data_IF_486471326596
#
_entry.id   IF_486471326596
#
_cell.length_a   1.000
_cell.length_b   1.000
_cell.length_c   1.000
_cell.angle_alpha   90.00
_cell.angle_beta   90.00
_cell.angle_gamma   90.00
#
_symmetry.space_group_name_H-M   'P 1'
#
loop_
_entity.id
_entity.type
_entity.pdbx_description
1 polymer ?
#
# COMPACT_ATOMS: atom_id res chain seq x y z
N UNK A 1 -5.63 4.99 32.48
CA UNK A 1 -6.03 4.22 30.95
C UNK A 1 -4.62 3.50 30.45
N UNK A 2 -4.16 2.41 29.73
CA UNK A 2 -2.92 2.04 28.96
C UNK A 2 -3.24 3.47 27.87
N UNK A 3 -1.86 3.50 26.94
CA UNK A 3 -1.58 4.34 25.99
C UNK A 3 -2.06 3.06 24.92
N UNK A 4 -2.22 4.07 23.59
CA UNK A 4 -2.70 3.16 22.67
C UNK A 4 -1.60 2.42 21.63
N UNK A 5 0.06 3.22 22.08
CA UNK A 5 1.18 2.17 22.12
C UNK A 5 1.27 0.97 22.56
N UNK A 6 1.09 1.11 24.17
CA UNK A 6 1.25 0.13 25.17
C UNK A 6 0.35 -1.01 24.63
N UNK A 7 -0.82 -0.78 24.29
CA UNK A 7 -1.81 -1.92 23.98
C UNK A 7 -1.56 -2.27 22.28
N UNK A 8 -1.01 -1.56 21.74
CA UNK A 8 -0.77 -2.19 20.89
C UNK A 8 0.10 -2.84 20.25
N UNK A 9 1.16 -2.81 21.49
CA UNK A 9 2.27 -3.83 21.30
C UNK A 9 2.14 -5.46 22.35
N UNK A 10 1.25 -4.98 23.26
CA UNK A 10 0.55 -6.29 24.39
C UNK A 10 -0.36 -6.87 22.72
N UNK A 11 -0.56 -6.86 21.47
CA UNK A 11 -0.47 -7.73 20.49
C UNK A 11 -2.29 -7.12 19.69
N UNK A 12 -3.16 -5.99 20.67
CA UNK A 12 -4.62 -5.77 20.51
C UNK A 12 -4.30 -4.63 19.16
N UNK A 13 -4.27 -4.84 18.46
CA UNK A 13 -3.71 -4.43 16.86
C UNK A 13 -5.01 -3.76 15.98
N UNK A 14 -6.08 -4.45 16.23
CA UNK A 14 -7.16 -4.37 15.77
C UNK A 14 -8.13 -3.41 16.23
N UNK A 15 -7.73 -3.49 17.79
CA UNK A 15 -8.33 -2.61 18.75
C UNK A 15 -8.50 -1.68 18.41
N UNK A 16 -6.79 -1.41 18.62
CA UNK A 16 -6.30 0.32 18.60
C UNK A 16 -6.49 1.05 17.07
N UNK A 17 -6.46 0.22 16.28
CA UNK A 17 -6.69 0.93 14.57
C UNK A 17 -8.02 1.12 14.99
N UNK A 18 -8.84 0.43 15.36
CA UNK A 18 -10.59 1.02 15.23
C UNK A 18 -10.53 2.30 16.33
N UNK A 19 -9.95 2.14 17.11
CA UNK A 19 -10.16 3.41 18.13
C UNK A 19 -9.41 4.73 17.28
N UNK A 20 -8.10 4.44 17.09
CA UNK A 20 -7.45 5.50 16.27
C UNK A 20 -8.17 6.29 15.46
N UNK A 21 -9.29 5.32 14.14
CA UNK A 21 -10.11 6.07 13.63
C UNK A 21 -11.32 6.17 13.87
N UNK A 22 -11.95 6.38 15.28
CA UNK A 22 -12.69 6.72 15.74
C UNK A 22 -12.86 7.94 16.49
N UNK A 23 -11.17 8.08 17.25
CA UNK A 23 -11.30 9.31 18.21
C UNK A 23 -10.00 10.01 17.45
N UNK A 24 -9.42 10.38 16.31
CA UNK A 24 -8.79 10.99 15.86
C UNK A 24 -8.28 12.34 16.16
N UNK A 25 -9.68 12.88 16.86
CA UNK A 25 -9.75 14.71 16.85
C UNK A 25 -8.96 15.34 18.22
N UNK A 26 -8.09 14.43 18.56
CA UNK A 26 -7.68 14.83 20.24
C UNK A 26 -6.16 15.09 20.29
N UNK A 27 -5.39 16.22 20.42
CA UNK A 27 -4.19 16.17 20.62
C UNK A 27 -3.29 15.45 21.22
N UNK A 28 -3.53 14.81 21.94
CA UNK A 28 -2.99 13.90 23.22
C UNK A 28 -3.32 12.69 22.50
N UNK A 29 -4.09 11.97 21.10
CA UNK A 29 -3.65 11.17 20.34
C UNK A 29 -2.37 11.12 19.70
N UNK A 30 -2.24 12.04 19.33
CA UNK A 30 -1.33 12.40 18.36
C UNK A 30 0.01 11.48 18.10
N UNK A 31 0.60 11.84 19.09
CA UNK A 31 2.01 10.87 19.48
C UNK A 31 1.65 9.23 19.62
N UNK A 32 0.70 9.47 20.43
CA UNK A 32 0.72 7.77 20.49
C UNK A 32 0.24 7.07 19.29
N UNK A 33 -0.34 8.05 17.83
CA UNK A 33 -0.68 7.50 16.76
C UNK A 33 0.34 7.20 15.78
N UNK A 34 1.05 8.20 16.32
CA UNK A 34 2.61 7.79 15.48
C UNK A 34 3.42 6.84 15.41
N UNK A 35 3.77 6.64 17.01
CA UNK A 35 4.17 5.43 17.74
C UNK A 35 3.79 4.00 17.34
N UNK A 36 2.52 4.29 16.99
CA UNK A 36 1.60 2.52 16.48
C UNK A 36 1.56 2.83 15.27
N UNK A 37 1.55 3.87 13.82
CA UNK A 37 1.91 3.46 12.84
C UNK A 37 3.23 3.69 12.13
N UNK A 38 4.52 3.83 13.36
CA UNK A 38 6.03 3.42 13.24
C UNK A 38 5.92 1.73 13.31
N UNK A 39 5.34 1.10 14.50
CA UNK A 39 5.24 -0.39 15.10
C UNK A 39 4.81 -0.91 14.18
N UNK A 40 3.50 -0.54 13.46
CA UNK A 40 2.84 -1.23 12.53
C UNK A 40 3.60 -1.59 11.38
N UNK A 41 4.31 -0.45 10.36
CA UNK A 41 5.15 -0.64 9.50
C UNK A 41 6.13 -1.46 9.28
N UNK A 42 6.99 -1.13 10.69
CA UNK A 42 8.11 -1.75 11.21
C UNK A 42 7.88 -3.56 10.74
N UNK A 43 6.56 -3.91 11.27
CA UNK A 43 6.05 -5.19 11.76
C UNK A 43 5.60 -5.49 10.02
N UNK A 44 4.86 -4.89 9.23
CA UNK A 44 4.45 -5.09 8.03
C UNK A 44 5.82 -5.03 6.66
N UNK A 45 7.01 -4.39 7.11
CA UNK A 45 8.41 -4.34 6.37
C UNK A 45 8.71 -6.05 6.22
N UNK A 46 8.63 -6.24 8.05
CA UNK A 46 9.23 -8.03 7.99
C UNK A 46 8.62 -8.71 7.16
N UNK A 47 7.12 -8.84 7.05
CA UNK A 47 6.41 -9.70 6.19
C UNK A 47 6.71 -9.23 4.91
N UNK A 48 6.44 -7.94 4.38
CA UNK A 48 6.46 -7.49 3.12
C UNK A 48 8.17 -8.03 2.83
N UNK A 49 9.60 -7.78 3.33
CA UNK A 49 10.55 -8.39 3.06
C UNK A 49 10.54 -9.75 2.45
N UNK A 50 9.89 -10.46 3.53
CA UNK A 50 9.57 -12.17 3.48
C UNK A 50 8.31 -12.81 2.30
N UNK A 51 7.62 -11.90 2.12
CA UNK A 51 7.09 -11.91 1.00
C UNK A 51 7.96 -11.82 -0.50
N UNK A 52 8.64 -10.71 -0.61
CA UNK A 52 9.29 -10.34 -1.71
C UNK A 52 10.54 -11.55 -2.22
N UNK A 53 11.45 -11.86 -0.61
CA UNK A 53 12.24 -12.44 -1.36
C UNK A 53 11.70 -14.19 -1.58
N UNK A 54 10.33 -14.68 -1.09
CA UNK A 54 9.97 -15.63 -1.82
C UNK A 54 9.27 -15.72 -2.86
N UNK A 55 8.55 -14.39 -3.72
CA UNK A 55 8.40 -13.97 -4.75
C UNK A 55 9.47 -14.29 -5.78
N UNK A 56 10.64 -13.74 -5.71
CA UNK A 56 12.27 -14.01 -6.31
C UNK A 56 12.44 -15.16 -6.37
N UNK A 57 12.44 -16.06 -5.04
CA UNK A 57 12.96 -17.41 -5.27
C UNK A 57 11.60 -18.53 -6.07
N UNK A 58 10.44 -18.21 -6.03
CA UNK A 58 9.70 -18.22 -6.85
C UNK A 58 10.39 -18.11 -8.36
N UNK A 59 10.82 -17.29 -8.62
CA UNK A 59 11.21 -17.04 -10.21
C UNK A 59 9.92 -15.99 -10.63
N UNK A 60 9.91 -15.04 -10.05
CA UNK A 60 9.17 -13.78 -10.52
C UNK A 60 9.95 -13.21 -11.67
N UNK A 61 9.45 -12.74 -12.53
CA UNK A 61 9.95 -11.57 -13.70
C UNK A 61 9.48 -10.50 -13.35
N UNK A 62 9.99 -9.17 -12.83
CA UNK A 62 9.28 -8.35 -12.71
C UNK A 62 8.87 -7.55 -13.59
N UNK A 63 7.85 -7.08 -13.80
CA UNK A 63 7.44 -5.95 -15.30
C UNK A 63 8.52 -4.97 -15.31
N UNK A 64 8.25 -4.68 -16.76
CA UNK A 64 9.33 -3.24 -16.72
C UNK A 64 11.01 -2.88 -16.35
N UNK A 65 11.02 -3.82 -15.57
CA UNK A 65 12.90 -4.35 -14.70
C UNK A 65 12.72 -3.84 -13.15
N UNK A 66 11.23 -3.12 -13.01
CA UNK A 66 11.13 -2.68 -11.42
C UNK A 66 11.76 -3.46 -10.64
N UNK A 67 12.25 -3.03 -9.40
CA UNK A 67 13.06 -3.64 -8.62
C UNK A 67 11.91 -4.36 -7.96
N UNK A 68 11.97 -5.41 -7.31
CA UNK A 68 10.86 -6.23 -6.05
C UNK A 68 10.76 -5.31 -4.50
N UNK A 69 11.63 -4.87 -4.48
CA UNK A 69 12.08 -3.88 -3.48
C UNK A 69 12.88 -3.05 -3.66
N UNK A 70 12.27 -1.71 -3.40
CA UNK A 70 13.15 -0.29 -2.69
C UNK A 70 13.50 0.02 -1.93
N UNK A 71 14.08 -0.13 -0.90
CA UNK A 71 14.30 0.41 0.44
C UNK A 71 14.44 1.94 0.54
N UNK A 72 13.82 2.47 1.93
CA UNK A 72 14.12 3.69 1.97
C UNK A 72 15.02 4.65 2.15
N UNK A 73 15.11 5.71 1.09
CA UNK A 73 16.49 6.69 1.41
C UNK A 73 16.89 7.28 2.56
N UNK A 74 18.04 7.20 3.08
CA UNK A 74 18.55 7.45 4.15
C UNK A 74 17.97 8.99 4.89
N UNK A 75 17.99 9.36 3.90
CA UNK A 75 17.30 10.95 3.89
C UNK A 75 15.59 11.34 3.62
N UNK A 76 15.14 10.15 3.61
CA UNK A 76 13.35 9.92 3.77
C UNK A 76 12.63 11.12 4.74
N UNK A 77 13.19 11.06 6.12
CA UNK A 77 12.57 11.76 6.66
C UNK A 77 12.32 13.22 6.53
N UNK A 78 13.68 13.72 6.02
CA UNK A 78 13.86 15.13 5.29
C UNK A 78 12.98 15.51 4.88
N UNK A 79 13.24 14.64 3.27
CA UNK A 79 12.20 14.48 1.74
C UNK A 79 10.65 14.40 2.39
N UNK A 80 10.50 13.68 3.16
CA UNK A 80 9.03 13.65 3.74
C UNK A 80 8.62 14.98 4.40
N UNK A 81 8.92 15.46 5.09
CA UNK A 81 8.88 16.58 6.00
C UNK A 81 9.14 18.39 4.89
N UNK A 82 9.49 17.83 3.68
CA UNK A 82 9.21 19.12 2.25
C UNK A 82 8.32 19.03 2.06
N UNK A 83 7.88 17.66 1.68
CA UNK A 83 6.59 17.19 1.40
C UNK A 83 5.34 17.79 1.72
N UNK A 84 5.36 17.72 3.29
CA UNK A 84 4.47 18.18 3.98
C UNK A 84 4.40 19.62 4.30
N UNK A 85 5.66 20.35 4.33
CA UNK A 85 5.37 21.83 4.32
C UNK A 85 4.38 22.43 2.73
N UNK A 86 4.38 21.07 2.09
CA UNK A 86 4.08 21.74 0.62
C UNK A 86 2.33 21.38 0.49
N UNK A 87 2.02 19.85 0.64
CA UNK A 87 0.67 19.71 0.75
C UNK A 87 0.30 19.38 1.73
N UNK A 88 0.52 19.31 3.07
CA UNK A 88 0.15 19.73 4.16
C UNK A 88 0.94 17.90 5.08
N UNK A 89 -0.03 18.03 6.33
CA UNK A 89 0.41 16.68 7.00
C UNK A 89 -0.12 15.46 6.59
N UNK A 90 0.85 14.49 6.05
CA UNK A 90 0.47 13.11 5.40
C UNK A 90 -0.30 12.03 6.72
N UNK A 91 -0.89 11.56 6.28
CA UNK A 91 -1.65 10.60 7.01
C UNK A 91 -0.01 9.80 7.54
N UNK A 92 -0.16 9.62 9.49
CA UNK A 92 0.37 9.01 9.72
C UNK A 92 0.74 7.50 9.56
N UNK A 93 0.23 6.54 8.79
CA UNK A 93 0.43 5.71 8.03
C UNK A 93 0.61 5.72 7.14
N UNK A 94 0.79 6.41 6.19
CA UNK A 94 1.51 6.42 4.92
C UNK A 94 2.96 6.76 5.22
N UNK A 95 3.25 8.26 6.01
CA UNK A 95 4.40 8.65 6.54
C UNK A 95 5.25 7.70 7.32
N UNK A 96 4.24 6.99 7.98
CA UNK A 96 5.28 5.18 8.47
C UNK A 96 5.78 4.76 7.28
N UNK A 97 5.00 4.70 6.50
CA UNK A 97 4.95 3.12 4.88
C UNK A 97 6.22 3.71 4.59
N UNK A 98 6.11 4.98 4.20
CA UNK A 98 7.57 5.61 3.42
C UNK A 98 8.63 5.55 4.17
N UNK A 99 8.62 5.96 5.54
CA UNK A 99 9.56 5.83 6.46
C UNK A 99 10.04 4.24 6.87
N UNK A 100 9.57 3.58 6.60
CA UNK A 100 10.00 1.85 7.32
C UNK A 100 10.43 0.97 6.03
N UNK A 101 9.18 1.30 5.38
CA UNK A 101 8.77 0.08 4.22
C UNK A 101 9.68 0.29 2.89
N UNK A 102 8.85 1.29 2.38
CA UNK A 102 9.62 2.10 0.97
C UNK A 102 8.98 1.53 0.21
N UNK A 103 9.91 1.41 -0.85
CA UNK A 103 9.25 0.57 -2.41
C UNK A 103 8.98 -0.83 -2.49
N UNK A 104 7.68 -1.53 -3.01
CA UNK A 104 7.56 -3.15 -3.15
C UNK A 104 6.85 -3.09 -4.21
N UNK A 105 7.19 -3.77 -5.34
CA UNK A 105 6.30 -4.14 -6.77
C UNK A 105 6.58 -5.92 -6.80
N UNK A 106 5.28 -6.53 -6.74
CA UNK A 106 4.71 -8.01 -6.87
C UNK A 106 4.42 -7.94 -8.24
N UNK A 107 4.71 -6.74 -9.21
CA UNK A 107 3.97 -6.96 -10.28
C UNK A 107 4.66 -7.76 -11.57
N UNK A 108 4.73 -8.27 -12.43
CA UNK A 108 5.50 -9.54 -12.72
C UNK A 108 4.78 -10.54 -13.55
N UNK A 109 5.51 -11.36 -14.90
CA UNK A 109 5.51 -12.78 -14.68
C UNK A 109 5.57 -13.45 -13.53
N UNK A 110 4.57 -14.61 -13.35
CA UNK A 110 5.03 -15.59 -12.16
C UNK A 110 3.68 -16.48 -12.69
N UNK A 111 4.04 -17.64 -13.59
CA UNK A 111 3.40 -18.74 -13.66
C UNK A 111 2.70 -19.66 -13.13
N UNK A 112 3.55 -19.43 -11.86
CA UNK A 112 3.11 -21.00 -10.72
C UNK A 112 2.64 -19.92 -9.76
N UNK A 113 1.83 -18.70 -9.78
CA UNK A 113 0.52 -17.96 -8.98
C UNK A 113 -0.67 -17.26 -9.93
N UNK A 114 -0.31 -17.92 -11.27
CA UNK A 114 -0.83 -17.26 -12.19
C UNK A 114 -1.13 -16.05 -12.74
N UNK A 115 -0.20 -15.15 -12.33
CA UNK A 115 0.36 -13.83 -12.87
C UNK A 115 0.81 -13.61 -13.84
N UNK A 116 0.41 -13.21 -15.07
CA UNK A 116 0.99 -12.72 -16.48
C UNK A 116 0.96 -11.46 -16.68
N UNK A 117 2.33 -10.62 -17.23
CA UNK A 117 2.38 -8.84 -17.11
C UNK A 117 2.32 -9.46 -19.02
N UNK A 118 3.73 -9.59 -19.55
CA UNK A 118 4.45 -9.65 -20.45
C UNK A 118 3.95 -10.62 -21.07
N UNK A 119 4.16 -12.06 -20.81
CA UNK A 119 4.34 -13.30 -21.36
C UNK A 119 2.83 -14.05 -21.38
N UNK A 120 2.18 -13.54 -21.16
CA UNK A 120 0.55 -14.51 -20.75
C UNK A 120 -0.49 -13.50 -21.50
N UNK A 121 -1.79 -14.24 -21.66
CA UNK A 121 -3.13 -13.78 -22.40
C UNK A 121 -4.08 -12.55 -21.25
N UNK A 122 -3.86 -11.07 -21.87
CA UNK A 122 -5.02 -10.38 -21.04
C UNK A 122 -5.79 -11.01 -20.44
N UNK A 123 -6.94 -11.07 -19.00
CA UNK A 123 -8.18 -11.42 -18.57
C UNK A 123 -9.21 -10.54 -19.67
N UNK A 124 -10.18 -11.28 -20.12
CA UNK A 124 -11.49 -10.85 -20.87
C UNK A 124 -12.85 -9.97 -20.00
N UNK A 125 -12.60 -9.91 -18.60
CA UNK A 125 -13.65 -9.85 -17.70
C UNK A 125 -13.32 -8.35 -16.95
N UNK A 126 -13.93 -8.11 -16.24
CA UNK A 126 -13.24 -6.54 -15.38
C UNK A 126 -13.48 -7.64 -13.49
N UNK A 127 -12.12 -6.28 -13.30
CA UNK A 127 -11.53 -6.48 -11.44
C UNK A 127 -13.54 -6.31 -11.18
N UNK A 128 -12.96 -6.75 -9.68
CA UNK A 128 -12.15 -7.86 -9.26
C UNK A 128 -12.17 -9.52 -9.14
N UNK A 129 -11.37 -10.20 -9.25
CA UNK A 129 -11.15 -11.06 -9.01
C UNK A 129 -10.04 -12.02 -9.33
N UNK A 130 -9.67 -13.37 -9.27
CA UNK A 130 -8.46 -14.22 -9.78
C UNK A 130 -7.65 -13.94 -11.10
N UNK A 131 -8.66 -13.31 -12.39
CA UNK A 131 -7.57 -13.21 -13.44
C UNK A 131 -7.04 -11.43 -13.22
N UNK A 132 -7.52 -10.53 -12.33
CA UNK A 132 -6.89 -9.49 -11.50
C UNK A 132 -6.52 -9.72 -10.14
N UNK A 133 -5.19 -10.24 -9.97
CA UNK A 133 -4.96 -11.26 -8.64
C UNK A 133 -4.32 -9.61 -7.63
N UNK A 134 -3.97 -8.65 -8.51
CA UNK A 134 -3.93 -7.83 -7.54
C UNK A 134 -2.59 -7.45 -6.81
N UNK A 135 -1.29 -8.00 -7.20
CA UNK A 135 0.27 -7.92 -6.96
C UNK A 135 0.28 -6.84 -5.61
N UNK A 136 0.80 -6.94 -4.63
CA UNK A 136 1.05 -5.83 -3.78
C UNK A 136 2.15 -5.00 -4.64
N UNK A 137 1.57 -3.41 -5.00
CA UNK A 137 2.61 -2.26 -4.90
C UNK A 137 2.58 -1.25 -3.93
N UNK A 138 3.55 -0.71 -3.82
CA UNK A 138 3.86 -0.14 -2.76
C UNK A 138 4.79 1.29 -3.71
N UNK A 139 4.37 2.15 -4.23
CA UNK A 139 5.47 3.17 -4.79
C UNK A 139 6.25 3.95 -3.24
N UNK A 140 7.56 4.53 -3.87
CA UNK A 140 8.94 4.55 -3.09
C UNK A 140 8.42 6.21 -2.30
N UNK A 141 9.33 6.71 -1.94
CA UNK A 141 9.35 8.56 -1.98
C UNK A 141 9.59 9.11 -3.18
N UNK A 142 10.56 8.49 -3.80
CA UNK A 142 10.97 9.09 -5.39
C UNK A 142 9.64 9.67 -5.91
N UNK A 143 8.46 8.40 -6.33
CA UNK A 143 7.17 8.59 -7.02
C UNK A 143 6.52 9.52 -6.33
N UNK A 144 6.27 9.38 -5.15
CA UNK A 144 5.49 10.65 -4.40
C UNK A 144 6.12 11.88 -4.51
N UNK A 145 7.66 12.11 -4.62
CA UNK A 145 7.88 13.55 -4.84
C UNK A 145 7.62 13.81 -6.47
N UNK A 146 7.68 12.88 -7.33
CA UNK A 146 7.37 13.05 -8.76
C UNK A 146 5.72 13.59 -8.78
N UNK A 147 4.96 12.70 -8.43
CA UNK A 147 3.20 13.23 -8.39
C UNK A 147 2.58 14.56 -7.16
N UNK A 148 3.56 14.65 -6.45
CA UNK A 148 3.65 15.99 -5.83
C UNK A 148 3.83 16.94 -6.75
N UNK A 149 5.04 17.11 -7.80
CA UNK A 149 5.43 17.73 -7.96
C UNK A 149 4.78 18.28 -9.53
N UNK A 150 4.62 17.21 -10.62
CA UNK A 150 3.46 17.04 -11.76
C UNK A 150 2.06 17.62 -11.25
N UNK A 151 1.78 17.05 -9.93
CA UNK A 151 0.20 18.18 -9.44
C UNK A 151 0.43 19.41 -9.17
N UNK A 152 1.73 20.11 -8.47
CA UNK A 152 2.04 21.00 -8.24
C UNK A 152 2.26 22.18 -9.70
N UNK A 153 2.67 21.39 -10.60
CA UNK A 153 2.57 21.98 -11.87
C UNK A 153 1.63 22.41 -12.72
N UNK A 154 0.38 21.49 -12.30
CA UNK A 154 -0.74 21.94 -13.08
C UNK A 154 -1.45 22.86 -12.21
N UNK A 155 -1.20 22.53 -11.03
CA UNK A 155 -1.82 24.10 -9.86
C UNK A 155 -1.66 25.33 -10.24
N UNK A 156 -0.29 25.47 -10.67
CA UNK A 156 0.08 26.60 -11.00
C UNK A 156 -0.17 26.85 -12.66
N UNK A 157 -1.13 26.55 -13.22
CA UNK A 157 -1.46 26.80 -14.31
C UNK A 157 -2.93 27.29 -14.20
N UNK A 158 -3.51 26.04 -12.90
CA UNK A 158 -4.94 27.17 -12.35
C UNK A 158 -4.81 27.15 -10.93
N UNK A 159 -4.76 28.16 -10.12
CA UNK A 159 -4.81 28.37 -8.78
C UNK A 159 -6.20 27.88 -8.32
N UNK A 160 -7.56 27.63 -8.52
CA UNK A 160 -8.61 27.52 -8.53
C UNK A 160 -8.87 25.52 -8.56
N UNK A 161 -7.50 25.12 -9.05
CA UNK A 161 -8.01 23.33 -9.12
C UNK A 161 -7.57 23.05 -7.85
N UNK A 162 -8.26 22.44 -7.50
CA UNK A 162 -7.91 21.70 -6.12
C UNK A 162 -7.01 20.63 -6.35
N UNK A 163 -6.17 20.36 -5.08
CA UNK A 163 -5.50 19.17 -4.69
C UNK A 163 -5.77 17.83 -5.11
N UNK A 164 -5.81 17.24 -6.30
CA UNK A 164 -5.92 16.01 -6.47
C UNK A 164 -4.90 14.78 -5.60
N UNK A 165 -5.92 13.41 -5.61
CA UNK A 165 -5.44 12.31 -5.14
C UNK A 165 -4.30 11.84 -5.52
N UNK A 166 -3.05 11.46 -5.03
CA UNK A 166 -1.90 11.18 -5.43
C UNK A 166 -1.94 9.61 -5.96
N UNK A 167 -1.25 9.19 -6.87
CA UNK A 167 -1.11 7.68 -6.96
C UNK A 167 -0.09 6.64 -6.00
N UNK A 168 -1.39 6.30 -5.30
CA UNK A 168 -0.11 5.48 -4.46
C UNK A 168 0.19 4.12 -4.90
N UNK A 169 -0.22 3.57 -6.19
CA UNK A 169 -0.42 2.35 -6.74
C UNK A 169 -1.09 2.08 -8.23
N UNK A 170 -0.94 1.07 -9.08
CA UNK A 170 -1.46 0.94 -10.09
C UNK A 170 -2.63 0.41 -10.07
N UNK A 171 -3.88 0.21 -10.67
CA UNK A 171 -4.91 -0.41 -10.11
C UNK A 171 -5.10 -1.57 -10.95
N UNK A 172 -5.80 -2.71 -10.94
CA UNK A 172 -5.88 -4.27 -10.79
C UNK A 172 -5.85 -4.16 -12.76
N UNK A 173 -6.10 -3.68 -13.46
CA UNK A 173 -6.05 -3.72 -14.71
C UNK A 173 -4.23 -3.26 -15.14
N UNK A 174 -4.19 -1.96 -14.66
CA UNK A 174 -2.53 -2.04 -14.88
C UNK A 174 -1.84 -2.66 -14.42
N UNK A 175 -2.03 -3.33 -13.35
CA UNK A 175 -1.24 -4.72 -12.54
C UNK A 175 -1.41 -5.88 -13.33
N UNK A 176 -2.62 -5.84 -14.61
CA UNK A 176 -2.47 -6.76 -15.27
C UNK A 176 -2.25 -6.76 -16.49
N UNK A 177 -1.42 -4.74 -17.09
CA UNK A 177 -0.76 -4.86 -18.41
C UNK A 177 -2.03 -4.56 -19.17
N UNK A 178 -3.10 -4.01 -18.85
CA UNK A 178 -4.10 -3.35 -19.63
C UNK A 178 -4.12 -1.71 -18.72
N UNK A 179 -4.35 -1.24 -19.86
CA UNK A 179 -4.70 0.32 -19.62
C UNK A 179 -5.86 0.57 -18.30
N UNK A 180 -5.74 0.84 -17.46
CA UNK A 180 -6.16 1.49 -15.99
C UNK A 180 -5.89 2.73 -15.67
N UNK A 181 -6.18 3.04 -14.48
CA UNK A 181 -5.87 4.40 -13.43
C UNK A 181 -5.04 3.80 -12.48
N UNK A 182 -5.24 4.36 -11.32
CA UNK A 182 -4.31 3.99 -9.92
C UNK A 182 -5.66 4.02 -9.15
N UNK A 183 -4.76 3.21 -7.73
CA UNK A 183 -4.93 3.14 -6.06
C UNK A 183 -4.61 4.48 -6.06
N UNK A 184 -5.52 5.53 -5.80
CA UNK A 184 -5.00 6.77 -4.98
C UNK A 184 -5.41 7.33 -3.56
N UNK A 185 -4.75 8.03 -3.00
CA UNK A 185 -4.75 8.72 -1.56
C UNK A 185 -5.18 10.29 -1.62
N UNK A 186 -6.14 10.90 -0.77
CA UNK A 186 -6.46 12.43 -0.34
C UNK A 186 -5.04 12.88 0.65
N UNK A 187 -4.96 14.12 -0.31
CA UNK A 187 -3.99 14.73 0.40
C UNK A 187 -4.35 15.73 1.75
N UNK A 188 -5.97 15.15 1.42
CA UNK A 188 -6.57 16.43 2.17
C UNK A 188 -6.85 15.54 3.27
N UNK A 189 -6.92 14.16 3.44
CA UNK A 189 -6.63 13.40 4.87
C UNK A 189 -6.58 13.59 5.90
N UNK A 190 -6.87 13.98 6.71
CA UNK A 190 -6.45 14.18 8.23
C UNK A 190 -6.52 12.86 8.73
N UNK A 191 -7.08 11.68 7.99
CA UNK A 191 -7.13 10.15 8.91
C UNK A 191 -5.33 9.97 8.93
N UNK A 192 -5.46 9.10 10.70
CA UNK A 192 -4.03 8.85 10.74
C UNK A 192 -3.80 7.49 9.80
N UNK A 193 -4.92 6.80 9.12
CA UNK A 193 -5.48 5.52 8.60
C UNK A 193 -5.82 6.04 7.35
N UNK A 194 -5.27 6.26 5.98
CA UNK A 194 -6.03 6.98 5.26
C UNK A 194 -6.93 5.63 4.51
N UNK A 195 -7.81 6.17 3.88
CA UNK A 195 -8.69 5.49 2.84
C UNK A 195 -7.97 5.31 0.83
N UNK A 196 -7.82 4.05 0.73
CA UNK A 196 -7.30 4.07 -0.79
C UNK A 196 -8.49 3.88 -1.65
N UNK A 197 -8.50 4.64 -2.53
CA UNK A 197 -9.60 4.83 -3.27
C UNK A 197 -9.16 4.10 -4.63
N UNK A 198 -9.80 3.79 -5.51
CA UNK A 198 -9.74 3.06 -6.99
C UNK A 198 -9.73 1.34 -7.02
N UNK A 199 -9.95 0.68 -5.85
CA UNK A 199 -9.34 -0.90 -5.67
C UNK A 199 -10.90 -1.73 -5.68
N UNK A 200 -10.67 -2.27 -6.49
CA UNK A 200 -12.13 -2.71 -6.95
C UNK A 200 -12.53 -3.83 -6.04
N UNK A 201 -14.09 -3.56 -6.07
CA UNK A 201 -14.89 -4.37 -5.25
C UNK A 201 -14.45 -4.16 -3.50
N UNK A 202 -13.53 -3.22 -2.96
CA UNK A 202 -13.46 -2.78 -2.21
C UNK A 202 -13.55 -1.03 -1.27
N UNK A 203 -14.59 -0.09 -1.22
CA UNK A 203 -15.17 0.62 -1.18
C UNK A 203 -14.60 1.19 0.23
N UNK A 204 -13.85 1.48 0.71
CA UNK A 204 -13.37 2.22 1.60
C UNK A 204 -12.41 1.63 2.65
N UNK A 205 -11.88 0.74 1.91
CA UNK A 205 -10.64 0.16 2.71
C UNK A 205 -9.74 1.19 2.80
N UNK A 206 -8.96 1.07 4.27
CA UNK A 206 -7.87 1.67 4.56
C UNK A 206 -6.33 1.21 3.86
N UNK A 207 -5.53 2.02 4.39
CA UNK A 207 -4.16 1.38 4.52
C UNK A 207 -3.59 0.75 5.10
N UNK A 208 -3.75 0.23 6.13
CA UNK A 208 -3.74 -0.60 7.08
C UNK A 208 -4.36 -2.17 6.74
N UNK A 209 -5.54 -1.44 6.50
CA UNK A 209 -6.41 -2.96 6.35
C UNK A 209 -5.91 -3.45 4.62
N UNK A 210 -5.67 -2.57 3.90
CA UNK A 210 -5.25 -2.93 2.42
C UNK A 210 -3.80 -4.22 2.90
N UNK A 211 -2.99 -3.62 3.24
CA UNK A 211 -1.64 -4.00 3.59
C UNK A 211 -1.99 -5.67 4.30
N UNK A 212 -2.75 -5.76 5.60
CA UNK A 212 -3.27 -6.88 6.34
C UNK A 212 -3.65 -7.60 5.19
N UNK A 213 -4.81 -7.45 4.25
CA UNK A 213 -5.69 -8.21 3.22
C UNK A 213 -4.76 -8.60 2.36
N UNK A 214 -3.53 -7.87 1.68
CA UNK A 214 -2.56 -7.89 0.81
C UNK A 214 -1.61 -9.49 1.22
N UNK A 215 -0.86 -9.45 2.62
CA UNK A 215 -0.32 -10.15 3.10
C UNK A 215 -1.19 -11.64 3.77
N UNK A 216 -2.31 -11.49 3.98
CA UNK A 216 -3.31 -12.83 4.14
C UNK A 216 -3.17 -13.44 3.11
N UNK A 217 -3.26 -12.56 1.90
CA UNK A 217 -3.26 -13.40 0.30
C UNK A 217 -2.23 -13.14 -0.18
N UNK A 218 -0.90 -13.38 0.09
CA UNK A 218 0.55 -13.68 0.04
C UNK A 218 0.81 -12.40 -1.03
N UNK A 219 0.31 -11.63 -1.14
CA UNK A 219 0.99 -9.99 -1.71
C UNK A 219 -0.17 -10.38 -3.02
N UNK A 220 -1.02 -11.24 -3.00
CA UNK A 220 -2.29 -11.35 -4.28
C UNK A 220 -3.82 -11.39 -3.78
N UNK A 221 -4.06 -10.19 -3.13
CA UNK A 221 -5.66 -10.07 -2.76
C UNK A 221 -6.76 -10.01 -3.73
N UNK A 222 -6.62 -10.35 -5.05
CA UNK A 222 -7.35 -10.46 -5.89
C UNK A 222 -8.19 -11.57 -5.84
N UNK A 223 -7.28 -12.97 -5.11
CA UNK A 223 -7.60 -14.18 -4.89
C UNK A 223 -8.83 -14.25 -3.63
N UNK A 224 -8.89 -13.04 -2.91
CA UNK A 224 -10.17 -13.33 -1.58
C UNK A 224 -11.07 -13.13 -2.10
N UNK A 225 -11.64 -12.97 -3.47
CA UNK A 225 -12.99 -13.00 -4.24
C UNK A 225 -13.32 -14.51 -4.55
N UNK A 226 -12.44 -14.94 -4.52
CA UNK A 226 -12.90 -16.41 -5.10
C UNK A 226 -11.82 -17.46 -4.56
N UNK A 227 -11.40 -17.49 -3.04
CA UNK A 227 -10.95 -18.32 -2.88
C UNK A 227 -10.00 -19.75 -2.74
N UNK A 228 -11.48 -20.75 -3.59
CA UNK A 228 -11.12 -21.84 -4.12
C UNK A 228 -10.42 -21.71 -5.73
N UNK A 229 -10.23 -20.59 -6.20
CA UNK A 229 -9.68 -20.33 -7.33
C UNK A 229 -7.96 -20.14 -7.19
N UNK A 230 -7.59 -20.03 -5.73
CA UNK A 230 -6.51 -19.74 -5.57
C UNK A 230 -5.10 -20.82 -6.10
N UNK A 231 -3.94 -20.22 -6.51
CA UNK A 231 -3.56 -21.52 -6.57
C UNK A 231 -2.68 -22.30 -5.74
N UNK A 232 -2.12 -23.65 -5.93
CA UNK A 232 -2.17 -24.15 -4.35
C UNK A 232 -0.70 -23.33 -4.15
N UNK A 233 -0.20 -23.15 -5.02
CA UNK A 233 1.43 -22.49 -4.86
C UNK A 233 1.27 -21.31 -3.25
N UNK A 234 0.09 -20.66 -3.82
CA UNK A 234 0.01 -19.40 -2.99
C UNK A 234 -0.62 -20.04 -1.55
N UNK A 235 -1.00 -20.88 -1.39
CA UNK A 235 -0.79 -21.15 0.60
C UNK A 235 0.45 -21.09 1.58
N UNK A 236 1.38 -20.90 -0.04
CA UNK A 236 2.82 -20.97 1.34
C UNK A 236 3.13 -19.57 1.17
N UNK A 237 2.54 -18.44 0.52
CA UNK A 237 2.96 -17.24 0.83
C UNK A 237 2.13 -16.78 1.47
N UNK A 238 0.94 -17.23 1.88
CA UNK A 238 -0.31 -16.38 2.62
C UNK A 238 0.01 -16.36 4.47
N UNK A 239 0.50 -15.30 5.09
CA UNK A 239 0.49 -15.02 6.51
C UNK A 239 -0.53 -14.71 7.07
N UNK A 240 -0.70 -15.16 8.30
CA UNK A 240 -1.67 -13.84 9.61
C UNK A 240 -0.90 -12.63 9.47
N UNK A 241 -1.49 -11.37 9.47
CA UNK A 241 -0.97 -10.11 9.12
C UNK A 241 -0.81 -9.81 10.77
N UNK A 242 0.14 -10.06 11.61
CA UNK A 242 0.44 -9.65 12.61
C UNK A 242 0.80 -8.10 13.01
N UNK A 243 0.13 -7.25 12.59
CA UNK A 243 0.12 -5.61 13.18
C UNK A 243 -1.26 -4.97 12.83
#
# INVERSE_FOLDING_TARGET
MASLSARYQAGDWDAVWHEIRTTASSELVAADVDDVASATMQRARTQIDDLASRFVDLGLRSAGGIPVRTPPPPDVVGRLAVLERTTGQLPAALRALMTHVGGVSLMGDLPRLGLSYDAGKRPRTMPPGPPFADPLVISDVDYLEFEVREHLEEVALDASAPLLPFGFAPDELHKANISGGEHTISFSSHLPDPVITGIAGRLGITLVQYLRLSIAWGGLPGYSFAPHAAPKTLARLRADPAF
#
